data_IF_194968625051
#
_entry.id   IF_194968625051
#
_cell.length_a   1.000
_cell.length_b   1.000
_cell.length_c   1.000
_cell.angle_alpha   90.00
_cell.angle_beta   90.00
_cell.angle_gamma   90.00
#
_symmetry.space_group_name_H-M   'P 1'
#
loop_
_entity.id
_entity.type
_entity.pdbx_description
1 polymer ?
#
# COMPACT_ATOMS: atom_id res chain seq x y z
N UNK A 1 5.49 -15.54 4.85
CA UNK A 1 6.60 -14.90 4.16
C UNK A 1 6.69 -13.57 4.48
N UNK A 2 8.12 -13.16 4.59
CA UNK A 2 8.68 -11.97 5.37
C UNK A 2 9.16 -11.32 4.32
N UNK A 3 8.82 -9.81 4.48
CA UNK A 3 8.96 -9.04 3.54
C UNK A 3 10.39 -8.00 4.12
N UNK A 4 11.47 -8.14 4.31
CA UNK A 4 12.82 -7.11 5.01
C UNK A 4 13.15 -5.91 3.90
N UNK A 5 12.80 -5.97 2.71
CA UNK A 5 13.12 -4.68 1.98
C UNK A 5 12.25 -4.32 0.86
N UNK A 6 10.84 -3.66 1.57
CA UNK A 6 9.67 -3.61 0.16
C UNK A 6 10.25 -2.52 -0.31
N UNK A 7 10.53 -2.16 -2.26
CA UNK A 7 10.72 -0.76 -2.30
C UNK A 7 9.58 0.35 -2.67
N UNK A 8 8.35 -0.55 -3.23
CA UNK A 8 7.13 0.03 -3.02
C UNK A 8 5.95 -0.42 -2.42
N UNK A 9 5.07 0.07 -1.64
CA UNK A 9 4.12 -0.25 -1.06
C UNK A 9 2.80 1.23 -1.71
N UNK A 10 2.14 -0.06 -2.14
CA UNK A 10 0.34 1.04 -2.82
C UNK A 10 -0.32 0.98 -2.66
N UNK A 11 -1.40 1.46 -2.37
CA UNK A 11 -3.34 0.76 -2.42
C UNK A 11 -3.33 1.58 -3.62
N UNK A 12 -4.11 1.19 -4.18
CA UNK A 12 -4.48 1.87 -5.55
C UNK A 12 -6.21 0.85 -5.56
N UNK A 13 -7.28 1.75 -7.31
CA UNK A 13 -8.32 0.88 -7.41
C UNK A 13 -8.13 0.76 -8.96
N UNK A 14 -9.61 -0.06 -9.21
CA UNK A 14 -9.70 -0.56 -10.40
C UNK A 14 -11.04 -0.83 -11.12
N UNK A 15 -11.66 -0.29 -12.15
CA UNK A 15 -12.53 0.28 -12.79
C UNK A 15 -13.96 1.65 -12.13
N UNK A 16 -15.10 1.51 -12.33
CA UNK A 16 -15.77 2.84 -12.96
C UNK A 16 -16.52 2.98 -10.77
N UNK A 17 -16.20 4.17 -10.82
CA UNK A 17 -17.26 4.56 -9.56
C UNK A 17 -18.33 4.06 -9.36
N UNK A 18 -18.27 3.00 -8.10
CA UNK A 18 -19.30 2.37 -7.78
C UNK A 18 -19.20 0.64 -7.94
N UNK A 19 -17.99 0.43 -8.98
CA UNK A 19 -17.63 -0.94 -9.16
C UNK A 19 -16.29 -1.22 -9.13
N UNK A 20 -15.53 0.37 -8.06
CA UNK A 20 -14.53 -0.04 -7.41
C UNK A 20 -13.69 -1.18 -6.93
N UNK A 21 -12.75 -1.85 -7.46
CA UNK A 21 -12.30 -3.32 -6.64
C UNK A 21 -10.61 -2.63 -6.45
N UNK A 22 -9.87 -2.63 -5.03
CA UNK A 22 -9.07 -1.76 -3.90
C UNK A 22 -8.39 -3.04 -4.30
N UNK A 23 -6.55 -2.50 -4.30
CA UNK A 23 -5.49 -3.48 -4.14
C UNK A 23 -4.89 -2.68 -3.52
N UNK A 24 -3.93 -3.60 -2.77
CA UNK A 24 -1.80 -3.65 -2.18
C UNK A 24 -1.52 -4.16 -2.99
N UNK A 25 -0.71 -3.25 -3.74
CA UNK A 25 0.71 -3.64 -4.39
C UNK A 25 1.96 -3.66 -3.20
N UNK A 26 2.69 -4.97 -3.23
CA UNK A 26 4.30 -4.46 -2.55
C UNK A 26 4.82 -4.86 -3.97
N UNK A 27 6.36 -3.91 -4.38
CA UNK A 27 7.13 -4.46 -4.90
C UNK A 27 8.59 -4.64 -4.06
N UNK A 28 9.64 -5.89 -4.34
CA UNK A 28 10.65 -6.21 -3.96
C UNK A 28 11.27 -6.71 -5.01
N UNK A 29 12.07 -5.75 -5.08
CA UNK A 29 13.16 -6.48 -6.73
C UNK A 29 12.66 -6.72 -7.87
N UNK A 30 12.51 -8.10 -8.45
CA UNK A 30 11.39 -8.46 -9.09
C UNK A 30 10.01 -9.03 -8.79
N UNK A 31 10.08 -8.84 -7.61
CA UNK A 31 8.74 -9.42 -6.77
C UNK A 31 7.65 -8.32 -7.06
N UNK A 32 6.46 -8.75 -7.43
CA UNK A 32 4.90 -8.12 -7.27
C UNK A 32 4.45 -8.80 -6.65
N UNK A 33 3.72 -8.44 -5.59
CA UNK A 33 2.77 -9.16 -4.75
C UNK A 33 1.52 -8.03 -4.68
N UNK A 34 0.15 -8.67 -5.50
CA UNK A 34 -0.70 -7.61 -5.27
C UNK A 34 -1.95 -8.38 -4.58
N UNK A 35 -2.79 -7.85 -3.88
CA UNK A 35 -3.69 -8.03 -2.74
C UNK A 35 -5.12 -7.33 -2.71
N UNK A 36 -6.14 -8.17 -3.20
CA UNK A 36 -7.56 -7.68 -2.79
C UNK A 36 -7.88 -7.53 -1.64
N UNK A 37 -8.49 -5.94 -1.51
CA UNK A 37 -9.16 -5.55 -0.41
C UNK A 37 -10.09 -4.72 -0.48
N UNK A 38 -10.84 -4.89 0.94
CA UNK A 38 -11.98 -3.94 1.08
C UNK A 38 -11.76 -2.44 1.33
N UNK A 39 -12.60 -1.91 0.68
CA UNK A 39 -12.68 0.06 1.21
C UNK A 39 -12.01 0.10 2.19
N UNK A 40 -13.17 -0.78 3.45
CA UNK A 40 -13.25 -0.75 5.04
C UNK A 40 -11.64 -0.92 5.45
N UNK A 41 -10.97 -2.13 4.84
CA UNK A 41 -10.16 -2.44 5.28
C UNK A 41 -8.56 -1.35 4.84
N UNK A 42 -8.65 -0.96 3.60
CA UNK A 42 -7.96 0.06 3.04
C UNK A 42 -7.82 1.60 4.19
N UNK A 43 -9.26 1.98 4.79
CA UNK A 43 -8.94 2.91 5.38
C UNK A 43 -8.30 2.86 6.82
N UNK A 44 -8.78 1.69 7.96
CA UNK A 44 -8.35 0.97 8.58
C UNK A 44 -7.12 0.99 8.60
N UNK A 45 -6.22 0.18 7.80
CA UNK A 45 -4.53 0.23 7.20
C UNK A 45 -4.31 1.83 7.33
N UNK A 46 -5.05 2.82 6.38
CA UNK A 46 -4.26 4.30 6.64
C UNK A 46 -4.03 4.80 7.84
N UNK A 47 -5.89 4.60 8.71
CA UNK A 47 -5.03 5.17 9.66
C UNK A 47 -4.31 4.74 10.83
N UNK A 48 -4.23 3.30 10.92
CA UNK A 48 -3.39 3.03 11.79
C UNK A 48 -1.77 3.35 11.25
N UNK A 49 -1.47 2.94 10.07
CA UNK A 49 0.20 3.25 9.48
C UNK A 49 0.27 4.89 9.84
N UNK A 50 -0.63 5.65 9.96
CA UNK A 50 -0.51 7.27 10.50
C UNK A 50 -0.05 7.64 11.64
N UNK A 51 -0.89 6.54 12.41
CA UNK A 51 -0.26 6.40 13.80
C UNK A 51 0.64 6.15 14.30
N UNK A 52 0.94 5.12 13.81
CA UNK A 52 2.38 4.40 13.81
C UNK A 52 3.33 5.46 13.38
N UNK A 53 3.63 5.57 11.97
CA UNK A 53 4.23 7.02 10.98
C UNK A 53 4.36 8.04 12.06
N UNK A 54 3.58 8.72 12.71
CA UNK A 54 3.09 9.85 13.84
C UNK A 54 4.68 9.34 14.79
N UNK A 55 4.09 8.47 15.88
CA UNK A 55 5.16 7.75 16.50
C UNK A 55 6.32 7.67 16.39
N UNK A 56 7.05 7.13 15.32
CA UNK A 56 8.06 6.68 14.78
C UNK A 56 8.52 8.47 14.20
N UNK A 57 8.33 9.52 14.16
CA UNK A 57 8.43 10.67 13.81
C UNK A 57 8.77 11.14 14.54
N UNK A 58 7.96 11.22 16.00
CA UNK A 58 8.75 11.90 16.79
C UNK A 58 9.53 10.91 18.07
N UNK A 59 9.87 10.12 17.40
CA UNK A 59 11.10 8.86 18.27
C UNK A 59 12.10 9.39 17.48
N UNK A 60 12.69 10.31 15.96
CA UNK A 60 13.41 10.43 15.35
C UNK A 60 13.81 9.22 14.40
N UNK A 61 13.10 8.02 14.21
CA UNK A 61 13.24 6.89 13.27
C UNK A 61 12.84 6.91 11.99
N UNK A 62 11.93 8.21 11.30
CA UNK A 62 11.47 7.94 10.20
C UNK A 62 11.61 9.54 10.03
N UNK A 63 11.74 10.33 8.71
CA UNK A 63 11.55 11.60 8.35
C UNK A 63 10.70 12.16 8.27
N UNK A 64 10.36 13.54 8.97
CA UNK A 64 9.62 14.12 9.29
C UNK A 64 8.42 13.86 8.22
N UNK A 65 9.16 14.36 6.48
CA UNK A 65 8.30 13.83 5.42
C UNK A 65 8.80 13.09 4.56
N UNK A 66 8.12 12.55 3.80
CA UNK A 66 8.42 11.52 2.85
C UNK A 66 7.83 11.95 1.18
N UNK A 67 8.47 11.55 0.17
CA UNK A 67 7.87 11.88 -1.19
C UNK A 67 6.11 11.01 -1.16
N UNK A 68 5.64 11.89 -1.70
CA UNK A 68 3.74 11.18 -1.97
C UNK A 68 4.29 10.15 -3.49
N UNK A 69 3.90 9.07 -3.39
CA UNK A 69 3.42 8.14 -4.64
C UNK A 69 2.57 8.33 -5.34
N UNK A 70 1.87 8.63 -6.28
CA UNK A 70 0.94 9.11 -7.19
C UNK A 70 1.06 8.34 -8.35
N UNK A 71 1.75 7.41 -8.52
CA UNK A 71 2.00 6.42 -9.92
C UNK A 71 0.69 5.41 -9.46
N UNK A 72 0.27 4.92 -10.71
CA UNK A 72 -0.44 4.27 -10.91
C UNK A 72 0.17 2.44 -10.13
N UNK A 73 -0.96 1.30 -10.44
CA UNK A 73 -0.86 0.24 -9.83
C UNK A 73 0.05 -0.59 -11.18
N UNK A 74 0.96 -1.10 -10.87
CA UNK A 74 1.84 -1.23 -11.86
C UNK A 74 1.10 -2.85 -12.62
N UNK A 75 1.16 -3.29 -14.05
CA UNK A 75 0.51 -4.02 -14.87
C UNK A 75 1.29 -4.78 -14.68
N UNK A 76 0.42 -6.41 -14.97
CA UNK A 76 -0.83 -6.97 -14.63
C UNK A 76 -0.87 -6.89 -13.66
N UNK A 77 -2.49 -6.30 -13.64
CA UNK A 77 -2.48 -6.61 -11.96
C UNK A 77 -3.91 -8.16 -11.49
N UNK A 78 -2.61 -8.62 -11.51
CA UNK A 78 -3.15 -10.03 -10.66
C UNK A 78 -2.78 -10.39 -9.41
N UNK A 79 -4.09 -11.03 -8.99
CA UNK A 79 -4.52 -10.81 -7.19
C UNK A 79 -3.94 -12.25 -6.52
N UNK A 80 -2.86 -12.30 -5.98
CA UNK A 80 -2.39 -13.52 -5.42
C UNK A 80 -3.19 -14.03 -4.09
N UNK A 81 -4.67 -13.26 -3.58
CA UNK A 81 -5.51 -13.97 -2.71
C UNK A 81 -6.97 -13.69 -3.34
N UNK A 82 -7.97 -14.37 -3.20
CA UNK A 82 -9.27 -14.27 -3.71
C UNK A 82 -10.22 -14.91 -2.25
#
# INVERSE_FOLDING_TARGET
MIFDAIDRFIVGTVGQPGEREFFIQLRQSTRLVTVSIEKSQVAALTSRMEMLLSQLRKSGHVAATSPVDDQPLEQPIESDFV
#
